data_IF_949501402749
#
_entry.id   IF_949501402749
#
_cell.length_a   1.000
_cell.length_b   1.000
_cell.length_c   1.000
_cell.angle_alpha   90.00
_cell.angle_beta   90.00
_cell.angle_gamma   90.00
#
_symmetry.space_group_name_H-M   'P 1'
#
loop_
_entity.id
_entity.type
_entity.pdbx_description
1 polymer ?
#
# COMPACT_ATOMS: atom_id res chain seq x y z
N UNK A 1 -6.09 -72.51 46.28
CA UNK A 1 -7.01 -72.30 44.98
C UNK A 1 -6.54 -71.46 43.98
N UNK A 2 -5.36 -71.44 42.66
CA UNK A 2 -5.23 -70.58 41.81
C UNK A 2 -6.39 -70.17 40.72
N UNK A 3 -6.61 -69.41 40.80
CA UNK A 3 -7.84 -68.45 39.52
C UNK A 3 -6.52 -67.66 39.06
N UNK A 4 -5.92 -68.26 37.68
CA UNK A 4 -4.86 -67.17 36.66
C UNK A 4 -5.73 -66.68 35.93
N UNK A 5 -5.86 -65.42 35.58
CA UNK A 5 -6.37 -64.17 35.58
C UNK A 5 -6.01 -64.24 33.57
N UNK A 6 -6.47 -64.37 32.30
CA UNK A 6 -6.31 -64.27 31.11
C UNK A 6 -5.92 -62.70 30.63
N UNK A 7 -5.10 -62.23 30.06
CA UNK A 7 -5.37 -60.63 29.72
C UNK A 7 -6.36 -60.32 28.48
N UNK A 8 -7.42 -59.56 28.58
CA UNK A 8 -7.42 -59.20 26.89
C UNK A 8 -6.96 -58.65 26.34
N UNK A 9 -7.32 -58.98 24.80
CA UNK A 9 -6.74 -59.06 23.47
C UNK A 9 -6.81 -57.44 23.27
N UNK A 10 -5.71 -56.25 23.41
CA UNK A 10 -6.23 -54.54 22.59
C UNK A 10 -6.34 -54.49 21.18
N UNK A 11 -7.47 -54.36 20.40
CA UNK A 11 -8.22 -54.13 19.42
C UNK A 11 -7.59 -52.84 18.85
N UNK A 12 -6.76 -52.57 17.56
CA UNK A 12 -6.17 -51.10 17.01
C UNK A 12 -7.08 -50.36 16.65
N UNK A 13 -6.99 -49.53 16.42
CA UNK A 13 -7.83 -48.35 16.10
C UNK A 13 -7.99 -48.12 14.16
N UNK A 14 -9.15 -48.59 13.83
CA UNK A 14 -9.91 -48.79 12.50
C UNK A 14 -8.74 -47.39 11.50
N UNK A 15 -8.13 -47.28 10.79
CA UNK A 15 -7.69 -46.60 9.83
C UNK A 15 -8.83 -45.72 9.53
N UNK A 16 -9.57 -44.22 9.65
CA UNK A 16 -10.15 -43.44 8.90
C UNK A 16 -10.37 -43.52 7.53
N UNK A 17 -11.32 -43.44 6.60
CA UNK A 17 -11.22 -43.02 5.25
C UNK A 17 -10.92 -42.03 5.25
N UNK A 18 -10.16 -41.92 3.45
CA UNK A 18 -9.67 -41.06 3.44
C UNK A 18 -10.68 -40.17 2.70
N UNK A 19 -10.68 -38.92 3.18
CA UNK A 19 -11.40 -37.81 2.48
C UNK A 19 -11.39 -37.48 1.39
N UNK A 20 -12.13 -37.64 0.59
CA UNK A 20 -12.55 -37.27 -1.33
C UNK A 20 -11.90 -35.74 -0.98
N UNK A 21 -10.80 -35.14 -1.85
CA UNK A 21 -10.82 -33.71 -1.41
C UNK A 21 -11.52 -32.86 -2.63
N UNK A 22 -12.05 -33.23 -3.70
CA UNK A 22 -13.30 -32.99 -4.80
C UNK A 22 -14.40 -32.47 -3.95
N UNK A 23 -15.31 -33.93 -3.22
CA UNK A 23 -16.38 -33.65 -2.59
C UNK A 23 -16.44 -32.78 -0.77
N UNK A 24 -14.87 -32.64 -0.68
CA UNK A 24 -14.86 -31.29 0.28
C UNK A 24 -15.09 -29.95 -0.45
N UNK A 25 -14.07 -29.45 -1.74
CA UNK A 25 -14.22 -28.45 -2.42
C UNK A 25 -15.54 -28.32 -2.58
N UNK A 26 -16.54 -29.05 -3.24
CA UNK A 26 -17.97 -29.39 -3.83
C UNK A 26 -18.33 -28.64 -2.59
N UNK A 27 -18.84 -28.97 -1.09
CA UNK A 27 -19.29 -28.75 0.11
C UNK A 27 -18.75 -27.67 0.22
N UNK A 28 -17.99 -27.00 0.20
CA UNK A 28 -17.34 -25.83 1.06
C UNK A 28 -17.85 -24.20 -0.04
N UNK A 29 -17.77 -24.96 -1.11
CA UNK A 29 -18.26 -23.79 -1.86
C UNK A 29 -19.43 -23.85 -1.69
N UNK A 30 -20.91 -24.44 -1.65
CA UNK A 30 -21.96 -24.29 -1.13
C UNK A 30 -22.47 -24.05 0.03
N UNK A 31 -21.32 -23.98 1.12
CA UNK A 31 -21.85 -23.35 2.21
C UNK A 31 -21.50 -21.70 1.98
N UNK A 32 -20.12 -21.74 1.22
CA UNK A 32 -19.97 -20.19 0.86
C UNK A 32 -20.62 -19.31 0.52
N UNK A 33 -21.60 -20.25 -0.52
CA UNK A 33 -22.47 -19.81 -1.74
C UNK A 33 -24.31 -19.60 -0.71
N UNK A 34 -23.89 -19.97 0.71
CA UNK A 34 -25.39 -20.05 1.44
C UNK A 34 -25.22 -19.19 2.51
N UNK A 35 -23.83 -18.67 2.76
CA UNK A 35 -24.06 -17.90 3.75
C UNK A 35 -23.93 -16.44 3.30
N UNK A 36 -24.62 -15.84 3.94
CA UNK A 36 -25.01 -14.21 3.96
C UNK A 36 -24.12 -13.97 5.16
N UNK A 37 -23.36 -12.89 4.91
CA UNK A 37 -21.95 -12.39 5.17
C UNK A 37 -22.53 -10.94 5.77
N UNK A 38 -22.29 -10.43 6.79
CA UNK A 38 -22.62 -8.71 6.77
C UNK A 38 -21.25 -8.08 7.19
N UNK A 39 -21.76 -6.81 6.91
CA UNK A 39 -20.22 -5.92 7.12
C UNK A 39 -20.13 -5.98 8.35
N UNK A 40 -19.08 -5.93 8.87
CA UNK A 40 -18.52 -5.32 9.97
C UNK A 40 -18.01 -3.98 10.80
N UNK A 41 -19.03 -3.16 11.18
CA UNK A 41 -18.10 -1.69 11.21
C UNK A 41 -16.87 -1.84 11.96
N UNK A 42 -16.44 -2.76 12.95
CA UNK A 42 -14.90 -2.73 13.26
C UNK A 42 -13.66 -3.00 12.19
N UNK A 43 -14.40 -3.37 10.56
CA UNK A 43 -12.97 -3.41 9.65
C UNK A 43 -13.06 -2.07 9.48
N UNK A 44 -13.63 -1.27 9.40
CA UNK A 44 -13.46 0.36 9.35
C UNK A 44 -12.14 1.27 10.34
N UNK A 45 -12.03 0.60 11.62
CA UNK A 45 -11.47 0.70 12.58
C UNK A 45 -9.80 0.02 12.12
N UNK A 46 -10.03 -0.86 11.25
CA UNK A 46 -8.90 -1.75 11.29
C UNK A 46 -8.34 -1.19 9.73
N UNK A 47 -9.13 -0.94 8.88
CA UNK A 47 -8.97 -0.49 7.74
C UNK A 47 -9.34 1.01 7.10
N UNK A 48 -8.73 2.43 7.54
CA UNK A 48 -9.29 3.73 7.43
C UNK A 48 -10.08 4.03 6.27
N UNK A 49 -9.35 3.22 5.02
CA UNK A 49 -9.36 3.50 3.79
C UNK A 49 -10.89 2.95 3.12
N UNK A 50 -11.42 2.13 4.09
CA UNK A 50 -12.73 1.51 3.83
C UNK A 50 -14.20 1.98 4.36
N UNK A 51 -15.14 2.08 3.02
CA UNK A 51 -16.21 2.57 3.13
C UNK A 51 -17.51 2.12 2.93
N UNK A 52 -18.63 1.91 3.42
CA UNK A 52 -19.57 0.97 2.95
C UNK A 52 -20.34 1.81 3.04
N UNK A 53 -21.12 1.47 1.84
CA UNK A 53 -22.78 2.75 1.42
C UNK A 53 -23.93 1.37 2.10
N UNK A 54 -25.08 2.24 2.64
CA UNK A 54 -26.36 1.86 3.06
C UNK A 54 -27.60 2.48 2.35
N UNK A 55 -27.08 2.91 0.78
CA UNK A 55 -27.98 3.65 0.46
C UNK A 55 -29.20 3.20 -0.16
N UNK A 56 -30.54 3.49 0.48
CA UNK A 56 -31.91 3.22 0.13
C UNK A 56 -31.96 2.51 -1.64
N UNK A 57 -31.68 1.72 -2.28
CA UNK A 57 -31.76 1.41 -4.12
C UNK A 57 -30.86 0.48 -4.55
N UNK A 58 -29.49 0.81 -4.07
CA UNK A 58 -28.21 0.17 -4.38
C UNK A 58 -27.89 -1.03 -3.81
N UNK A 59 -26.83 -2.24 -4.07
CA UNK A 59 -26.77 -3.02 -3.29
C UNK A 59 -25.84 -2.78 -2.15
N UNK A 60 -25.52 -3.19 -0.80
CA UNK A 60 -25.03 -3.06 -0.35
C UNK A 60 -23.86 -3.30 -0.26
N UNK A 61 -22.83 -1.87 -0.43
CA UNK A 61 -21.42 -2.48 -0.91
C UNK A 61 -20.22 -1.69 0.09
N UNK A 62 -19.35 -1.94 0.01
CA UNK A 62 -17.92 -1.81 0.53
C UNK A 62 -17.19 -1.48 -0.60
N UNK A 63 -15.85 -0.21 -0.84
CA UNK A 63 -14.88 0.18 -1.11
C UNK A 63 -14.50 0.85 -0.55
N UNK A 64 -12.97 0.68 -1.22
CA UNK A 64 -11.78 1.32 -0.89
C UNK A 64 -12.05 2.83 -1.31
N UNK A 65 -11.86 3.77 -0.38
CA UNK A 65 -12.05 5.69 -0.61
C UNK A 65 -10.55 5.81 -1.35
N UNK A 66 -9.64 5.54 -0.93
CA UNK A 66 -8.03 6.09 -1.32
C UNK A 66 -7.87 5.61 -3.28
N UNK A 67 -8.06 4.72 -3.64
CA UNK A 67 -8.58 3.76 -4.51
C UNK A 67 -9.05 4.62 -5.58
N UNK A 68 -10.66 4.96 -5.38
CA UNK A 68 -11.66 5.98 -6.06
C UNK A 68 -11.15 7.01 -5.75
N UNK A 69 -10.17 7.89 -5.11
CA UNK A 69 -10.09 9.11 -4.99
C UNK A 69 -8.40 9.63 -6.28
N UNK A 70 -8.42 8.09 -6.47
CA UNK A 70 -7.04 8.14 -7.39
C UNK A 70 -6.82 7.47 -8.59
N UNK A 71 -7.57 7.20 -9.48
CA UNK A 71 -8.12 6.08 -10.44
C UNK A 71 -7.25 5.99 -11.45
N UNK A 72 -6.46 7.00 -11.72
CA UNK A 72 -4.85 7.14 -12.78
C UNK A 72 -3.91 6.16 -11.68
N UNK A 73 -3.57 6.28 -10.50
CA UNK A 73 -2.81 5.03 -10.06
C UNK A 73 -2.90 3.53 -9.90
N UNK A 74 -4.73 3.81 -9.27
CA UNK A 74 -5.08 2.66 -8.52
C UNK A 74 -5.52 1.62 -9.66
N UNK A 75 -5.57 0.27 -8.79
CA UNK A 75 -6.20 -1.01 -10.13
C UNK A 75 -7.54 -1.07 -9.99
N UNK A 76 -8.11 -0.20 -11.27
CA UNK A 76 -9.55 0.39 -11.66
C UNK A 76 -10.36 -1.34 -11.99
N UNK A 77 -9.71 -2.20 -12.24
CA UNK A 77 -10.41 -3.56 -12.28
C UNK A 77 -10.77 -4.24 -11.07
N UNK A 78 -10.13 -3.73 -10.06
CA UNK A 78 -10.00 -4.36 -8.78
C UNK A 78 -11.97 -3.94 -8.21
N UNK A 79 -12.13 -5.54 -7.01
CA UNK A 79 -13.42 -5.21 -6.75
C UNK A 79 -13.69 -4.20 -5.93
N UNK A 80 -12.70 -3.67 -5.06
CA UNK A 80 -12.55 -2.80 -3.76
C UNK A 80 -12.61 -1.16 -4.64
N UNK A 81 -12.11 -1.41 -5.70
CA UNK A 81 -12.54 -0.10 -6.80
C UNK A 81 -14.18 0.07 -6.80
N UNK A 82 -14.34 -0.61 -7.81
CA UNK A 82 -15.65 -0.65 -8.19
C UNK A 82 -17.10 -0.90 -7.09
N UNK A 83 -16.65 -1.55 -6.12
CA UNK A 83 -17.24 -2.03 -5.32
C UNK A 83 -18.14 -3.08 -4.83
N UNK A 84 -17.82 -3.96 -3.75
CA UNK A 84 -18.21 -5.63 -3.58
C UNK A 84 -19.63 -5.55 -2.72
N UNK A 85 -20.38 -6.30 -3.06
CA UNK A 85 -20.91 -6.77 -1.81
C UNK A 85 -20.52 -7.67 -1.20
N UNK A 86 -19.27 -8.86 -1.39
CA UNK A 86 -18.57 -9.74 -0.92
C UNK A 86 -18.04 -9.37 0.57
N UNK A 87 -18.61 -9.24 1.55
CA UNK A 87 -17.66 -8.91 2.93
C UNK A 87 -16.65 -10.09 3.37
N UNK A 88 -15.83 -9.92 3.07
CA UNK A 88 -14.44 -11.15 3.53
C UNK A 88 -13.47 -10.22 3.77
N UNK A 89 -13.41 -10.57 4.66
CA UNK A 89 -11.59 -10.09 6.02
C UNK A 89 -10.41 -10.33 4.93
N UNK A 90 -10.20 -11.37 4.39
CA UNK A 90 -9.06 -12.23 3.59
C UNK A 90 -9.14 -11.05 1.82
N UNK A 91 -10.25 -10.63 1.26
CA UNK A 91 -10.38 -9.34 0.43
C UNK A 91 -9.79 -7.88 0.70
N UNK A 92 -10.12 -7.54 1.83
CA UNK A 92 -9.38 -6.36 2.68
C UNK A 92 -7.98 -6.40 3.25
N UNK A 93 -7.55 -7.66 3.59
CA UNK A 93 -6.32 -7.70 4.18
C UNK A 93 -5.52 -7.76 2.96
N UNK A 94 -5.74 -8.14 1.62
CA UNK A 94 -5.23 -9.07 0.42
C UNK A 94 -4.78 -7.56 -0.12
N UNK A 95 -5.99 -6.61 -0.32
CA UNK A 95 -5.63 -5.45 -1.19
C UNK A 95 -4.77 -4.40 -0.34
N UNK A 96 -5.11 -4.74 1.35
CA UNK A 96 -4.04 -3.37 2.08
C UNK A 96 -2.71 -3.64 1.71
N UNK A 97 -2.52 -5.24 1.16
CA UNK A 97 -1.36 -5.50 0.94
C UNK A 97 -0.92 -5.17 -0.31
N UNK A 98 -1.52 -4.95 -1.21
CA UNK A 98 -1.50 -4.83 -2.90
C UNK A 98 -0.63 -3.58 -2.89
N UNK A 99 0.40 -3.79 -4.03
CA UNK A 99 1.22 -2.75 -4.70
C UNK A 99 0.63 -1.59 -4.73
N UNK A 100 -0.24 -2.03 -5.93
CA UNK A 100 -1.46 -0.43 -6.19
C UNK A 100 -2.18 0.31 -4.95
N UNK A 101 -2.51 -0.43 -4.18
CA UNK A 101 -2.81 -0.19 -3.21
C UNK A 101 -2.04 1.22 -2.23
N UNK A 102 -1.09 0.33 -2.26
CA UNK A 102 0.19 1.16 -1.07
C UNK A 102 0.91 2.21 -1.78
N UNK A 103 0.95 2.07 -3.66
CA UNK A 103 0.99 3.28 -4.13
C UNK A 103 0.27 4.47 -4.38
N UNK A 104 -0.86 4.04 -4.42
CA UNK A 104 -2.15 5.02 -4.68
C UNK A 104 -2.05 5.81 -2.71
N UNK A 105 -1.75 4.95 -1.40
CA UNK A 105 -2.11 5.84 -0.19
C UNK A 105 -0.66 6.64 -0.26
N UNK A 106 0.53 6.35 -0.48
CA UNK A 106 1.91 6.94 -0.94
C UNK A 106 1.12 8.46 -1.66
N UNK A 107 0.53 8.64 -2.88
CA UNK A 107 0.50 9.36 -3.59
C UNK A 107 -0.99 10.10 -2.98
N UNK A 108 -1.70 9.54 -2.14
CA UNK A 108 -2.59 10.25 -1.20
C UNK A 108 -2.28 11.21 -0.52
N UNK A 109 -1.20 10.37 0.66
CA UNK A 109 -0.36 11.39 1.59
C UNK A 109 0.35 12.38 0.86
N UNK A 110 1.09 11.76 -0.19
CA UNK A 110 2.01 12.86 -0.73
C UNK A 110 1.19 14.05 -1.53
N UNK A 111 -0.64 14.26 -2.12
CA UNK A 111 -1.29 15.06 -2.21
C UNK A 111 -1.92 16.11 -0.93
N UNK A 112 -1.43 15.47 0.13
CA UNK A 112 -2.17 16.12 1.23
C UNK A 112 -1.40 16.46 2.05
N UNK A 113 0.28 16.85 1.39
CA UNK A 113 1.22 17.46 2.11
C UNK A 113 1.38 19.38 1.81
N UNK A 114 1.18 19.98 2.87
CA UNK A 114 1.08 21.65 3.35
C UNK A 114 2.22 21.68 2.08
N UNK A 115 2.03 23.18 1.28
CA UNK A 115 3.45 23.93 0.79
C UNK A 115 5.09 23.68 1.91
N UNK A 116 4.37 24.01 2.87
CA UNK A 116 5.15 23.52 4.12
C UNK A 116 6.15 22.81 4.02
N UNK A 117 5.39 21.43 3.26
CA UNK A 117 5.99 20.21 3.79
C UNK A 117 7.87 20.17 3.39
N UNK A 118 8.40 19.42 4.35
CA UNK A 118 9.99 18.98 3.86
C UNK A 118 9.92 18.08 2.16
N UNK A 119 10.39 18.63 1.38
CA UNK A 119 10.47 18.22 0.09
C UNK A 119 11.12 16.76 0.27
N UNK A 120 11.11 15.37 -0.36
CA UNK A 120 11.35 14.35 -0.13
C UNK A 120 13.31 15.16 -0.61
N UNK A 121 13.51 13.60 -0.18
CA UNK A 121 15.34 13.86 -0.09
C UNK A 121 16.26 14.24 -1.58
N UNK A 122 15.53 13.58 -2.41
CA UNK A 122 15.88 13.19 -3.65
C UNK A 122 15.76 14.99 -4.59
N UNK A 123 14.48 15.59 -4.27
CA UNK A 123 14.10 16.71 -4.96
C UNK A 123 14.45 17.86 -3.95
N UNK A 124 14.78 17.66 -2.54
CA UNK A 124 15.46 18.48 -2.18
C UNK A 124 17.02 18.51 -2.43
N UNK A 125 17.80 17.56 -3.11
CA UNK A 125 19.00 17.25 -3.25
C UNK A 125 18.92 18.08 -4.84
N UNK A 126 17.94 17.85 -5.70
CA UNK A 126 17.58 18.60 -6.93
C UNK A 126 17.74 20.20 -7.10
N UNK A 127 16.73 20.56 -6.13
CA UNK A 127 17.04 21.83 -5.63
C UNK A 127 18.23 22.51 -5.11
N UNK A 128 18.89 21.65 -4.20
CA UNK A 128 20.37 22.14 -3.89
C UNK A 128 21.23 22.12 -5.12
N UNK A 129 21.29 21.54 -6.51
CA UNK A 129 21.80 21.33 -6.94
C UNK A 129 21.64 22.74 -7.84
N UNK A 130 20.77 23.09 -8.13
CA UNK A 130 20.00 24.45 -8.58
C UNK A 130 20.52 25.70 -8.15
N UNK A 131 20.84 25.93 -6.70
CA UNK A 131 20.93 26.61 -5.74
C UNK A 131 22.75 26.87 -6.03
N UNK A 132 22.93 25.79 -6.06
CA UNK A 132 24.74 25.61 -6.21
C UNK A 132 25.05 26.08 -7.59
N UNK A 133 24.41 25.64 -8.44
CA UNK A 133 24.52 26.48 -9.82
C UNK A 133 24.80 27.86 -9.92
N UNK A 134 23.26 28.45 -9.16
CA UNK A 134 23.43 30.17 -9.42
C UNK A 134 24.31 30.26 -8.69
N UNK A 135 24.90 30.30 -7.61
CA UNK A 135 25.78 30.73 -6.72
C UNK A 135 27.13 30.43 -7.46
N UNK A 136 27.26 29.42 -8.24
CA UNK A 136 28.66 29.33 -9.10
C UNK A 136 28.86 30.49 -10.35
N UNK A 137 27.14 30.66 -10.93
CA UNK A 137 26.88 31.68 -12.26
C UNK A 137 27.32 32.96 -11.90
N UNK A 138 26.19 33.57 -10.91
CA UNK A 138 27.15 34.69 -9.70
C UNK A 138 27.95 34.98 -9.73
N UNK A 139 28.89 34.22 -8.93
CA UNK A 139 30.69 34.07 -8.66
C UNK A 139 31.30 35.19 -10.11
N UNK A 140 30.84 33.91 -10.98
CA UNK A 140 31.91 34.43 -12.14
C UNK A 140 31.57 35.61 -12.82
N UNK A 141 29.85 36.04 -12.50
CA UNK A 141 29.29 37.22 -13.37
C UNK A 141 29.89 38.18 -12.33
N UNK A 142 30.45 38.21 -11.08
CA UNK A 142 30.73 39.43 -9.98
C UNK A 142 32.69 39.42 -10.77
N UNK A 143 32.72 38.26 -11.11
CA UNK A 143 34.13 38.26 -11.71
C UNK A 143 34.77 39.23 -12.56
N UNK A 144 33.44 38.63 -13.90
CA UNK A 144 33.68 39.31 -14.51
C UNK A 144 33.80 40.86 -15.04
N UNK A 145 32.37 41.29 -13.97
CA UNK A 145 31.93 42.63 -13.83
C UNK A 145 33.60 43.69 -13.13
N UNK A 146 34.28 42.77 -12.60
CA UNK A 146 35.25 43.40 -11.49
C UNK A 146 36.26 43.54 -12.63
N UNK A 147 36.64 42.40 -13.03
CA UNK A 147 37.75 42.46 -14.51
C UNK A 147 37.49 43.75 -15.34
N UNK A 148 36.21 43.70 -15.84
CA UNK A 148 35.86 44.81 -16.58
C UNK A 148 35.74 45.71 -16.67
N UNK A 149 35.32 46.40 -14.99
CA UNK A 149 35.71 47.08 -14.44
C UNK A 149 36.90 48.30 -14.01
N UNK A 150 37.72 47.11 -13.33
CA UNK A 150 39.09 47.46 -12.96
C UNK A 150 40.72 47.48 -13.60
N UNK A 151 40.08 46.93 -15.52
CA UNK A 151 40.80 46.22 -16.41
C UNK A 151 42.07 45.78 -15.65
N UNK A 152 41.54 45.17 -14.86
CA UNK A 152 42.74 43.61 -13.91
C UNK A 152 42.88 42.56 -15.46
N UNK A 153 43.70 42.00 -15.10
CA UNK A 153 43.88 41.16 -16.02
C UNK A 153 43.52 39.60 -15.55
N UNK A 154 43.01 38.69 -16.00
CA UNK A 154 42.52 37.43 -15.32
C UNK A 154 43.09 36.98 -14.80
N UNK A 155 44.31 36.79 -14.82
CA UNK A 155 45.63 36.13 -13.85
C UNK A 155 46.16 36.70 -12.35
N UNK A 156 45.06 37.52 -12.10
CA UNK A 156 44.90 37.96 -10.72
C UNK A 156 44.04 37.57 -10.00
N UNK A 157 42.86 36.48 -10.16
CA UNK A 157 42.13 35.87 -9.72
C UNK A 157 41.98 34.41 -9.28
N UNK A 158 43.02 33.83 -9.56
CA UNK A 158 43.56 32.24 -9.17
C UNK A 158 43.37 32.14 -7.76
N UNK A 159 42.83 32.37 -7.34
CA UNK A 159 42.48 32.36 -5.63
C UNK A 159 41.13 32.23 -4.88
N UNK A 160 39.91 32.88 -6.13
CA UNK A 160 38.76 32.93 -5.61
C UNK A 160 37.85 31.74 -6.44
N UNK A 161 38.60 30.91 -7.17
CA UNK A 161 37.57 29.90 -7.92
C UNK A 161 37.82 28.45 -7.56
N UNK A 162 38.25 28.45 -5.50
CA UNK A 162 38.27 27.35 -5.33
C UNK A 162 37.57 26.70 -4.14
#
# INVERSE_FOLDING_TARGET
>A
MSWQQAPKANQAPGKRPRRDPEKSAASKLDYETKRKRNFLPSWTEKFPWLRYTEEAGEEYMMYCSTCRSLPDIADTSSSLFKGTGSFRYDTLSSHALSKRHQLTEAADRARQRGPDAPLPPVLTGLHRMEETMLVKMTNIMHAAYYVARTEQPFTHFTTYMG
#
